data_IF_126177054954
#
_entry.id   IF_126177054954
#
_cell.length_a   1.000
_cell.length_b   1.000
_cell.length_c   1.000
_cell.angle_alpha   90.00
_cell.angle_beta   90.00
_cell.angle_gamma   90.00
#
_symmetry.space_group_name_H-M   'P 1'
#
loop_
_entity.id
_entity.type
_entity.pdbx_description
1 polymer ?
#
# COMPACT_ATOMS: atom_id res chain seq x y z
N UNK A 1 59.91 37.64 -46.98
CA UNK A 1 59.32 39.14 -47.89
C UNK A 1 57.91 39.07 -47.69
N UNK A 2 58.08 39.99 -47.22
CA UNK A 2 56.39 40.88 -47.60
C UNK A 2 55.14 39.93 -47.65
N UNK A 3 53.88 40.78 -46.83
CA UNK A 3 53.63 41.59 -46.94
C UNK A 3 52.08 41.55 -45.51
N UNK A 4 52.24 42.35 -44.96
CA UNK A 4 50.66 42.93 -44.63
C UNK A 4 50.03 43.31 -45.44
N UNK A 5 48.42 43.18 -45.13
CA UNK A 5 47.46 44.25 -45.17
C UNK A 5 46.27 43.96 -43.87
N UNK A 6 46.06 45.08 -43.23
CA UNK A 6 45.08 45.23 -42.20
C UNK A 6 44.03 45.91 -43.26
N UNK A 7 42.59 45.11 -43.03
CA UNK A 7 41.41 46.02 -43.58
C UNK A 7 40.26 46.24 -43.00
N UNK A 8 39.86 47.26 -42.54
CA UNK A 8 39.24 47.55 -41.21
C UNK A 8 37.70 47.29 -40.71
N UNK A 9 37.60 47.16 -39.39
CA UNK A 9 36.55 46.80 -39.23
C UNK A 9 35.05 48.14 -39.05
N UNK A 10 34.40 47.43 -39.86
CA UNK A 10 32.81 48.59 -40.34
C UNK A 10 31.66 47.96 -38.81
N UNK A 11 31.50 48.52 -37.80
CA UNK A 11 30.61 48.74 -36.88
C UNK A 11 29.41 49.03 -37.53
N UNK A 12 28.77 48.35 -37.88
CA UNK A 12 27.11 48.53 -37.79
C UNK A 12 26.19 48.53 -36.80
N UNK A 13 26.09 49.68 -36.09
CA UNK A 13 25.06 49.81 -35.19
C UNK A 13 23.60 49.45 -35.65
N UNK A 14 23.12 48.69 -35.57
CA UNK A 14 21.59 48.38 -35.75
C UNK A 14 21.05 48.45 -34.41
N UNK A 15 20.71 49.90 -33.99
CA UNK A 15 19.44 49.97 -33.13
C UNK A 15 18.00 49.16 -33.55
N UNK A 16 18.16 48.18 -33.11
CA UNK A 16 16.57 47.46 -32.85
C UNK A 16 15.56 48.09 -31.80
N UNK A 17 14.78 49.44 -32.04
CA UNK A 17 14.17 49.78 -31.55
C UNK A 17 13.13 49.02 -30.92
N UNK A 18 13.09 48.30 -29.91
CA UNK A 18 12.23 46.82 -29.41
C UNK A 18 10.81 47.95 -28.92
N UNK A 19 10.27 47.72 -30.18
CA UNK A 19 8.24 48.41 -29.50
C UNK A 19 8.19 47.10 -28.24
N UNK A 20 8.05 48.01 -26.92
CA UNK A 20 7.37 46.97 -26.18
C UNK A 20 6.02 46.82 -26.63
N UNK A 21 5.68 46.69 -27.29
CA UNK A 21 3.89 45.84 -27.54
C UNK A 21 3.76 45.28 -25.70
N UNK A 22 3.10 46.02 -25.11
CA UNK A 22 2.15 45.70 -23.82
C UNK A 22 1.40 44.55 -24.47
N UNK A 23 1.64 43.31 -24.13
CA UNK A 23 0.36 42.33 -23.84
C UNK A 23 -0.01 43.06 -22.52
N UNK A 24 -1.32 43.41 -22.85
CA UNK A 24 -2.51 43.70 -21.58
C UNK A 24 -2.62 42.26 -21.83
N UNK A 25 -2.10 40.86 -20.97
CA UNK A 25 -2.78 39.77 -20.32
C UNK A 25 -3.91 40.52 -20.12
N UNK A 26 -5.02 40.04 -21.11
CA UNK A 26 -6.47 39.96 -20.44
C UNK A 26 -6.17 38.64 -19.41
N UNK A 27 -6.37 39.20 -18.13
CA UNK A 27 -6.35 38.03 -16.84
C UNK A 27 -8.09 37.34 -17.36
N UNK A 28 -7.75 36.55 -18.40
CA UNK A 28 -8.74 35.12 -17.85
C UNK A 28 -8.49 34.89 -16.51
N UNK A 29 -9.20 35.37 -15.94
CA UNK A 29 -9.96 35.19 -14.95
C UNK A 29 -10.89 33.61 -15.79
N UNK A 30 -9.78 32.47 -15.09
CA UNK A 30 -10.41 31.76 -15.59
C UNK A 30 -11.63 31.40 -14.65
N UNK A 31 -12.70 31.38 -14.43
CA UNK A 31 -14.12 31.41 -14.08
C UNK A 31 -14.40 29.85 -13.87
N UNK A 32 -13.17 29.46 -12.49
CA UNK A 32 -13.53 28.26 -12.69
C UNK A 32 -15.23 28.52 -11.82
N UNK A 33 -15.95 27.87 -12.71
CA UNK A 33 -17.54 27.27 -12.25
C UNK A 33 -17.24 26.77 -11.22
N UNK A 34 -17.48 27.42 -10.03
CA UNK A 34 -17.45 26.65 -8.49
C UNK A 34 -18.74 25.37 -9.02
N UNK A 35 -18.59 24.07 -8.71
CA UNK A 35 -19.65 23.59 -8.73
C UNK A 35 -20.34 23.84 -7.27
N UNK A 36 -22.53 23.77 -8.03
CA UNK A 36 -22.91 24.18 -7.40
C UNK A 36 -23.79 22.97 -5.89
N UNK A 37 -22.56 21.90 -5.78
CA UNK A 37 -22.27 20.93 -4.91
C UNK A 37 -21.35 21.37 -3.53
N UNK A 38 -22.28 21.39 -2.93
CA UNK A 38 -21.35 21.48 -1.16
C UNK A 38 -21.34 20.21 -1.15
N UNK A 39 -19.90 19.19 -0.71
CA UNK A 39 -19.22 18.05 -0.53
C UNK A 39 -19.11 17.96 0.93
N UNK A 40 -20.00 17.41 1.41
CA UNK A 40 -19.81 17.20 3.05
C UNK A 40 -19.93 15.93 3.28
N UNK A 41 -18.55 15.06 3.57
CA UNK A 41 -18.66 13.32 3.45
C UNK A 41 -18.30 12.99 5.28
N UNK A 42 -19.08 12.37 6.04
CA UNK A 42 -18.44 11.81 6.98
C UNK A 42 -17.91 10.30 6.94
N UNK A 43 -16.66 10.15 7.69
CA UNK A 43 -16.18 8.94 7.68
C UNK A 43 -15.61 8.97 8.80
N UNK A 44 -15.64 7.48 9.76
CA UNK A 44 -14.79 7.46 11.23
C UNK A 44 -13.65 7.15 10.77
N UNK A 45 -12.89 6.41 10.19
CA UNK A 45 -11.50 5.95 10.02
C UNK A 45 -11.07 6.10 8.22
N UNK A 46 -10.31 6.02 7.78
CA UNK A 46 -9.28 5.79 6.44
C UNK A 46 -8.16 5.34 6.77
N UNK A 47 -8.09 3.62 7.50
CA UNK A 47 -7.27 2.96 7.43
C UNK A 47 -7.84 1.39 8.09
N UNK A 48 -7.36 0.58 7.76
CA UNK A 48 -7.44 -0.52 8.36
C UNK A 48 -6.53 -1.83 8.00
N UNK A 49 -6.45 -2.94 8.61
CA UNK A 49 -5.23 -4.07 8.32
C UNK A 49 -6.34 -4.90 7.94
N UNK A 50 -5.94 -5.69 6.71
CA UNK A 50 -6.52 -6.76 6.56
C UNK A 50 -5.92 -7.65 7.15
N UNK A 51 -6.79 -9.21 7.31
CA UNK A 51 -6.28 -9.86 8.20
C UNK A 51 -6.17 -11.64 7.17
N UNK A 52 -5.19 -11.98 6.92
CA UNK A 52 -5.36 -13.37 6.56
C UNK A 52 -4.52 -14.37 7.56
N UNK A 53 -5.20 -15.52 7.40
CA UNK A 53 -4.66 -16.99 8.21
C UNK A 53 -4.61 -17.90 7.24
N UNK A 54 -3.17 -18.60 7.80
CA UNK A 54 -3.32 -19.54 7.01
C UNK A 54 -2.40 -20.53 7.55
N UNK A 55 -2.54 -21.87 7.63
CA UNK A 55 -2.20 -23.05 8.41
C UNK A 55 -1.75 -24.40 7.78
N UNK A 56 -0.72 -24.74 7.68
CA UNK A 56 0.17 -25.87 7.09
C UNK A 56 -0.66 -25.74 5.49
N UNK A 57 0.09 -24.52 5.10
CA UNK A 57 -0.46 -24.21 3.47
C UNK A 57 -1.48 -24.30 3.20
N UNK A 58 -2.69 -24.31 3.91
CA UNK A 58 -4.11 -23.30 3.52
C UNK A 58 -4.33 -22.61 4.28
N UNK A 59 -5.26 -21.60 3.32
CA UNK A 59 -6.01 -20.36 4.01
C UNK A 59 -6.61 -20.99 4.71
N UNK A 60 -7.14 -20.22 5.52
CA UNK A 60 -8.59 -20.67 6.68
C UNK A 60 -9.02 -19.60 6.61
N UNK A 61 -9.08 -18.48 6.34
CA UNK A 61 -9.86 -16.86 6.23
C UNK A 61 -9.30 -16.09 6.14
N UNK A 62 -9.36 -14.95 5.50
CA UNK A 62 -9.64 -13.91 4.47
C UNK A 62 -10.19 -12.39 5.36
N UNK A 63 -9.89 -11.59 6.14
CA UNK A 63 -11.08 -10.35 6.46
C UNK A 63 -10.52 -9.65 5.39
N UNK A 64 -11.15 -8.53 5.17
CA UNK A 64 -11.15 -7.05 4.22
C UNK A 64 -11.50 -6.28 5.49
N UNK A 65 -11.37 -5.11 4.56
CA UNK A 65 -11.43 -3.60 5.57
C UNK A 65 -12.64 -2.73 5.14
N UNK A 66 -13.74 -3.00 5.79
CA UNK A 66 -15.41 -2.35 5.32
C UNK A 66 -14.68 -0.83 6.05
N UNK A 67 -15.02 0.54 5.02
CA UNK A 67 -15.23 1.73 5.20
C UNK A 67 -16.59 2.37 4.88
N UNK A 68 -17.00 3.47 5.72
CA UNK A 68 -18.22 3.36 5.41
C UNK A 68 -18.11 5.41 5.17
N UNK A 69 -18.75 5.75 4.24
CA UNK A 69 -18.94 7.16 3.91
C UNK A 69 -20.05 7.47 3.71
N UNK A 70 -20.84 8.73 4.68
CA UNK A 70 -22.18 9.37 4.27
C UNK A 70 -21.93 10.30 4.37
N UNK A 71 -22.28 10.72 3.01
CA UNK A 71 -23.32 11.61 2.53
C UNK A 71 -24.26 12.22 2.97
N UNK A 72 -24.61 12.34 3.80
CA UNK A 72 -26.43 12.89 4.16
C UNK A 72 -26.16 14.36 4.23
N UNK A 73 -25.22 15.21 4.47
CA UNK A 73 -24.65 16.89 4.74
C UNK A 73 -24.56 17.10 3.28
N UNK A 74 -24.09 16.66 1.77
CA UNK A 74 -23.78 17.10 0.86
C UNK A 74 -24.99 17.30 0.16
N UNK A 75 -24.87 18.95 -0.49
CA UNK A 75 -26.39 19.14 -0.79
C UNK A 75 -26.24 20.11 -2.10
N UNK A 76 -27.04 20.48 -3.05
CA UNK A 76 -27.00 21.52 -4.67
C UNK A 76 -27.33 22.05 -4.52
N UNK A 77 -26.93 23.43 -4.62
CA UNK A 77 -27.53 25.00 -3.95
C UNK A 77 -28.69 24.90 -5.82
N UNK A 78 -28.94 24.00 -7.04
CA UNK A 78 -28.88 24.43 -7.95
C UNK A 78 -30.18 23.27 -8.41
N UNK A 79 -29.97 21.69 -7.53
CA UNK A 79 -31.03 20.87 -7.53
C UNK A 79 -30.85 20.09 -6.77
N UNK A 80 -31.53 18.59 -6.57
CA UNK A 80 -31.23 17.74 -5.73
C UNK A 80 -30.26 17.09 -6.20
N UNK A 81 -29.82 15.99 -4.71
CA UNK A 81 -28.71 15.23 -5.10
C UNK A 81 -29.48 13.65 -5.54
N UNK A 82 -28.89 13.61 -6.75
CA UNK A 82 -29.71 12.22 -7.38
C UNK A 82 -28.76 11.05 -6.94
N UNK A 83 -27.22 10.65 -7.15
CA UNK A 83 -26.33 10.04 -6.92
C UNK A 83 -25.45 10.74 -6.00
N UNK A 84 -24.62 9.40 -5.14
CA UNK A 84 -23.36 9.51 -4.37
C UNK A 84 -22.22 8.42 -4.77
N UNK A 85 -21.11 8.96 -4.82
CA UNK A 85 -20.40 7.30 -5.67
C UNK A 85 -19.02 7.58 -4.27
N UNK A 86 -17.92 6.44 -4.79
CA UNK A 86 -16.78 6.31 -4.15
C UNK A 86 -15.98 5.63 -5.07
N UNK A 87 -15.14 6.07 -5.92
CA UNK A 87 -13.82 5.43 -6.30
C UNK A 87 -12.62 5.11 -5.74
N UNK A 88 -12.81 3.95 -5.48
CA UNK A 88 -11.82 3.39 -4.11
C UNK A 88 -10.35 2.94 -4.46
N UNK A 89 -9.91 3.73 -5.63
CA UNK A 89 -8.76 3.63 -5.94
C UNK A 89 -7.89 2.27 -5.88
N UNK A 90 -8.42 1.21 -5.63
CA UNK A 90 -7.56 -0.02 -5.69
C UNK A 90 -7.67 -0.76 -7.12
N UNK A 91 -8.46 -0.11 -8.27
CA UNK A 91 -8.23 -0.47 -9.34
C UNK A 91 -9.78 -1.26 -9.75
N UNK A 92 -10.58 -1.16 -8.79
CA UNK A 92 -11.92 -1.36 -8.76
C UNK A 92 -13.27 -0.37 -9.51
N UNK A 93 -14.08 -0.71 -9.84
CA UNK A 93 -14.89 0.20 -10.63
C UNK A 93 -15.54 1.09 -9.49
N UNK A 94 -16.10 2.05 -9.64
CA UNK A 94 -16.64 3.20 -9.30
C UNK A 94 -18.49 2.43 -8.39
N UNK A 95 -18.48 2.75 -7.29
CA UNK A 95 -19.49 2.17 -6.61
C UNK A 95 -20.57 3.53 -6.25
N UNK A 96 -21.73 3.10 -6.63
CA UNK A 96 -22.90 4.25 -6.06
C UNK A 96 -23.89 3.96 -5.48
N UNK A 97 -25.08 5.04 -5.01
CA UNK A 97 -26.01 4.69 -4.65
C UNK A 97 -26.47 6.02 -5.02
N UNK A 98 -28.08 5.79 -4.96
CA UNK A 98 -29.20 6.64 -5.48
C UNK A 98 -29.20 7.44 -3.87
N UNK A 99 -29.03 8.75 -4.47
CA UNK A 99 -29.56 9.77 -2.90
C UNK A 99 -30.87 9.41 -2.47
N UNK A 100 -31.92 9.38 -3.07
CA UNK A 100 -33.44 8.93 -2.60
C UNK A 100 -33.52 7.82 -2.23
N UNK A 101 -33.10 6.73 -1.95
CA UNK A 101 -32.36 5.19 -1.06
C UNK A 101 -31.60 5.29 0.17
N UNK A 102 -30.56 5.83 -0.18
CA UNK A 102 -29.37 6.15 0.69
C UNK A 102 -28.33 6.78 0.73
N UNK A 103 -27.64 7.74 1.83
CA UNK A 103 -26.64 8.72 1.77
C UNK A 103 -25.81 7.76 1.94
N UNK A 104 -25.48 6.55 2.28
CA UNK A 104 -24.08 5.69 2.95
C UNK A 104 -23.84 4.78 2.08
N UNK A 105 -22.28 5.25 1.83
CA UNK A 105 -22.05 3.83 1.11
C UNK A 105 -20.83 3.01 1.49
N UNK A 106 -20.92 2.03 1.54
CA UNK A 106 -19.87 0.68 2.66
C UNK A 106 -18.87 0.41 1.27
N UNK A 107 -18.03 0.36 1.48
CA UNK A 107 -17.09 -0.33 0.96
C UNK A 107 -15.86 -1.60 1.32
N UNK A 108 -15.38 -2.77 1.08
CA UNK A 108 -14.66 -3.45 1.51
C UNK A 108 -13.55 -3.50 1.13
N UNK A 109 -12.09 -3.12 1.11
CA UNK A 109 -11.41 -3.44 0.77
C UNK A 109 -10.74 -4.82 0.61
N UNK A 110 -10.33 -5.23 -0.28
CA UNK A 110 -9.47 -6.83 -0.31
C UNK A 110 -7.65 -7.06 -0.40
N UNK A 111 -7.43 -5.54 -0.84
CA UNK A 111 -5.74 -5.36 -1.22
C UNK A 111 -5.35 -4.12 -0.52
N UNK A 112 -4.39 -4.70 0.01
CA UNK A 112 -3.31 -3.96 0.97
C UNK A 112 -2.72 -2.70 -0.15
N UNK A 113 -2.79 -1.28 0.33
CA UNK A 113 -2.27 -0.01 -0.39
C UNK A 113 -2.01 1.21 0.34
N UNK A 114 -1.62 2.22 -0.41
CA UNK A 114 -2.07 3.62 -0.35
C UNK A 114 -3.11 4.43 -1.56
N UNK A 115 -4.10 4.42 -0.78
CA UNK A 115 -5.35 4.61 -2.04
C UNK A 115 -6.10 6.01 -1.82
N UNK A 116 -6.04 6.64 -3.16
CA UNK A 116 -6.23 8.22 -3.35
C UNK A 116 -8.19 7.37 -3.64
N UNK A 117 -8.88 8.18 -2.73
CA UNK A 117 -10.37 7.29 -2.63
C UNK A 117 -10.80 9.34 -3.59
N UNK A 118 -12.00 9.02 -4.50
CA UNK A 118 -12.56 10.26 -4.80
C UNK A 118 -14.20 9.50 -4.06
N UNK A 119 -14.55 10.58 -3.44
CA UNK A 119 -16.25 10.69 -3.04
C UNK A 119 -16.58 11.87 -3.59
N UNK A 120 -17.46 11.42 -3.96
CA UNK A 120 -18.37 12.59 -5.23
C UNK A 120 -19.60 12.28 -4.70
N UNK A 121 -20.53 13.28 -5.97
CA UNK A 121 -22.13 13.28 -6.04
C UNK A 121 -22.48 14.07 -7.46
N UNK A 122 -23.89 13.65 -7.38
CA UNK A 122 -24.52 14.17 -8.67
C UNK A 122 -25.36 14.58 -8.45
N UNK A 123 -26.38 15.49 -9.06
CA UNK A 123 -27.26 16.25 -8.80
C UNK A 123 -28.65 16.00 -9.72
N UNK A 124 -29.66 16.50 -10.20
CA UNK A 124 -30.60 16.13 -11.18
C UNK A 124 -30.36 17.28 -12.09
N UNK A 125 -29.60 18.00 -12.15
CA UNK A 125 -29.16 19.49 -13.17
C UNK A 125 -28.25 18.40 -13.75
N UNK A 126 -27.20 17.18 -13.42
CA UNK A 126 -26.26 16.85 -14.21
C UNK A 126 -24.69 17.31 -13.49
N UNK A 127 -24.32 18.33 -12.89
CA UNK A 127 -23.74 18.67 -12.07
C UNK A 127 -23.28 18.18 -11.08
N UNK A 128 -21.60 17.69 -11.05
CA UNK A 128 -20.77 16.58 -10.52
C UNK A 128 -19.65 17.61 -9.55
N UNK A 129 -19.51 16.79 -8.52
CA UNK A 129 -18.42 17.67 -7.66
C UNK A 129 -18.10 16.40 -6.48
N UNK A 130 -16.84 16.68 -6.46
CA UNK A 130 -15.73 15.38 -5.23
C UNK A 130 -14.92 15.89 -4.54
N UNK A 131 -14.61 15.42 -3.31
CA UNK A 131 -13.56 15.80 -2.85
C UNK A 131 -12.54 14.07 -2.75
N UNK A 132 -11.04 14.75 -2.81
CA UNK A 132 -10.19 13.36 -2.41
C UNK A 132 -9.76 13.15 -1.07
N UNK A 133 -9.50 11.78 -0.59
CA UNK A 133 -9.19 11.30 0.78
C UNK A 133 -8.09 10.56 0.38
N UNK A 134 -7.00 10.25 1.48
CA UNK A 134 -6.25 8.89 1.16
C UNK A 134 -6.47 8.01 2.16
N UNK A 135 -6.79 6.89 1.60
CA UNK A 135 -7.07 5.29 2.56
C UNK A 135 -5.76 4.40 2.81
N UNK A 136 -5.33 4.04 3.87
CA UNK A 136 -4.38 2.78 3.90
C UNK A 136 -4.70 1.70 4.63
N UNK A 137 -4.81 0.94 3.57
CA UNK A 137 -4.78 -0.62 4.23
C UNK A 137 -3.58 -1.45 3.63
N UNK A 138 -3.19 -1.50 5.52
CA UNK A 138 -2.30 -2.41 5.88
C UNK A 138 -2.61 -4.04 5.28
N UNK A 139 -1.65 -5.02 5.66
CA UNK A 139 -2.30 -6.71 5.37
C UNK A 139 -1.19 -7.55 6.47
N UNK A 140 -1.60 -7.91 7.28
CA UNK A 140 -1.07 -8.76 8.26
C UNK A 140 -1.85 -10.62 8.08
N UNK A 141 -0.58 -11.11 8.29
CA UNK A 141 -0.60 -12.80 7.96
C UNK A 141 -0.16 -13.30 8.92
N UNK A 142 -0.97 -14.14 9.24
CA UNK A 142 -0.82 -14.97 10.14
C UNK A 142 -0.70 -16.15 9.71
N UNK A 143 0.58 -16.97 9.81
CA UNK A 143 0.84 -17.97 9.23
C UNK A 143 1.57 -19.19 10.35
N UNK A 144 0.91 -20.33 10.23
CA UNK A 144 1.39 -21.48 10.62
C UNK A 144 2.30 -23.20 9.94
N UNK A 145 3.21 -23.57 10.35
CA UNK A 145 3.10 -24.75 10.08
C UNK A 145 3.93 -25.63 11.10
N UNK A 146 2.85 -26.56 11.81
CA UNK A 146 2.74 -27.35 12.73
C UNK A 146 3.40 -28.70 12.98
N UNK A 147 3.95 -29.30 13.63
CA UNK A 147 4.54 -30.33 13.62
C UNK A 147 5.01 -31.03 12.69
N UNK A 148 6.41 -30.30 11.83
CA UNK A 148 6.74 -30.59 10.76
C UNK A 148 8.37 -30.76 11.18
N UNK A 149 8.79 -31.95 10.40
CA UNK A 149 10.31 -31.76 10.38
C UNK A 149 11.48 -30.72 8.75
N UNK A 150 10.17 -30.35 8.36
CA UNK A 150 10.71 -30.00 7.09
C UNK A 150 9.33 -28.71 6.67
N UNK A 151 9.60 -27.24 7.57
CA UNK A 151 8.81 -25.88 7.58
C UNK A 151 8.62 -25.50 6.29
N UNK A 152 7.20 -25.76 5.42
CA UNK A 152 6.95 -24.44 4.77
C UNK A 152 7.72 -22.94 4.40
N UNK A 153 8.06 -22.77 3.19
CA UNK A 153 7.94 -21.25 2.61
C UNK A 153 6.83 -20.34 2.77
N UNK A 154 6.80 -19.12 3.37
CA UNK A 154 5.97 -17.80 3.77
C UNK A 154 6.12 -17.65 2.49
N UNK A 155 5.18 -17.22 1.42
CA UNK A 155 5.38 -15.74 0.54
C UNK A 155 4.96 -14.82 1.19
N UNK A 156 5.46 -13.83 1.02
CA UNK A 156 4.96 -12.76 1.26
C UNK A 156 4.82 -11.61 0.20
N UNK A 157 3.59 -11.52 -0.23
CA UNK A 157 3.65 -10.17 -1.50
C UNK A 157 3.76 -9.57 -0.96
N UNK A 158 4.64 -8.18 -1.44
CA UNK A 158 4.61 -6.77 -1.29
C UNK A 158 4.29 -5.59 -1.90
N UNK A 159 3.64 -6.50 -3.15
CA UNK A 159 3.34 -5.81 -4.05
C UNK A 159 1.97 -5.11 -4.18
N UNK A 160 1.44 -4.18 -4.34
CA UNK A 160 -0.21 -3.30 -4.27
C UNK A 160 -0.72 -4.01 -5.43
N UNK A 161 -2.20 -4.46 -5.66
CA UNK A 161 -3.01 -4.87 -6.79
C UNK A 161 -3.14 -3.42 -7.29
N UNK A 162 -2.36 -1.95 -7.42
CA UNK A 162 -2.75 -1.15 -7.71
C UNK A 162 -1.52 -0.06 -7.82
N UNK A 163 -1.81 0.90 -9.16
CA UNK A 163 -0.44 1.99 -9.29
C UNK A 163 -0.59 3.08 -8.27
N UNK A 164 -0.13 2.11 -6.78
CA UNK A 164 0.06 3.41 -5.69
C UNK A 164 1.41 3.01 -5.10
N UNK A 165 2.00 3.97 -4.20
CA UNK A 165 3.08 3.73 -3.60
C UNK A 165 3.49 2.39 -2.96
N UNK A 166 4.90 1.30 -3.08
CA UNK A 166 5.03 0.30 -2.52
C UNK A 166 4.74 0.49 -0.82
N UNK A 167 5.00 -0.29 0.25
CA UNK A 167 4.48 -0.29 1.35
C UNK A 167 6.36 -0.01 1.79
N UNK A 168 6.25 0.61 2.90
CA UNK A 168 7.55 1.43 3.47
C UNK A 168 8.50 0.34 4.10
N UNK A 169 7.76 -1.27 4.88
CA UNK A 169 8.13 -2.01 5.16
C UNK A 169 7.19 -3.08 5.63
N UNK A 170 7.89 -4.17 5.62
CA UNK A 170 7.51 -5.28 6.22
C UNK A 170 7.97 -5.55 7.77
N UNK A 171 6.87 -5.95 9.00
CA UNK A 171 7.27 -6.16 9.84
C UNK A 171 7.55 -7.81 10.03
N UNK A 172 8.31 -8.28 10.92
CA UNK A 172 8.15 -10.15 10.98
C UNK A 172 8.10 -10.05 12.81
N UNK A 173 7.13 -10.96 12.73
CA UNK A 173 6.98 -11.42 14.37
C UNK A 173 7.08 -13.18 14.27
N UNK A 174 8.46 -13.69 14.15
CA UNK A 174 8.35 -15.13 13.90
C UNK A 174 8.53 -15.74 15.35
N UNK A 175 8.03 -17.33 15.34
CA UNK A 175 8.32 -18.11 16.86
C UNK A 175 8.63 -19.62 16.34
N UNK A 176 9.90 -20.60 16.28
CA UNK A 176 9.69 -21.48 16.45
C UNK A 176 10.01 -21.95 17.70
N UNK A 177 9.02 -23.19 18.03
CA UNK A 177 8.92 -24.35 19.21
C UNK A 177 9.09 -25.50 19.00
N UNK A 178 9.95 -26.11 19.82
CA UNK A 178 10.23 -27.17 19.99
C UNK A 178 9.35 -28.22 20.68
N UNK A 179 8.59 -28.82 20.70
CA UNK A 179 7.41 -29.23 21.61
C UNK A 179 8.02 -30.31 22.25
N UNK A 180 7.35 -30.68 23.92
CA UNK A 180 8.04 -31.34 24.33
C UNK A 180 7.82 -32.59 24.34
N UNK A 181 8.85 -33.49 24.24
CA UNK A 181 8.80 -35.03 23.68
C UNK A 181 7.89 -35.77 24.80
N UNK A 182 7.13 -36.52 24.50
CA UNK A 182 6.07 -37.00 25.47
C UNK A 182 6.77 -38.44 26.08
N UNK A 183 7.63 -38.86 25.03
CA UNK A 183 8.13 -40.20 26.21
C UNK A 183 9.48 -40.66 26.44
N UNK A 184 10.15 -40.18 25.65
CA UNK A 184 11.65 -39.87 26.10
C UNK A 184 12.95 -38.73 25.34
N UNK A 185 13.78 -38.24 25.61
CA UNK A 185 14.65 -37.00 25.48
C UNK A 185 14.25 -36.67 24.31
N UNK A 186 13.45 -35.75 23.73
CA UNK A 186 13.55 -34.31 23.35
C UNK A 186 15.14 -34.05 22.88
N UNK A 187 15.81 -33.44 21.79
CA UNK A 187 16.48 -33.24 21.44
C UNK A 187 16.88 -31.71 21.49
N UNK A 188 17.81 -31.75 21.07
CA UNK A 188 18.25 -30.22 21.10
C UNK A 188 18.24 -29.11 19.32
N UNK A 189 17.53 -28.32 18.84
CA UNK A 189 17.47 -28.34 17.28
C UNK A 189 18.33 -26.91 17.31
N UNK A 190 18.72 -26.99 15.86
CA UNK A 190 19.51 -25.72 15.83
C UNK A 190 18.64 -24.98 14.18
N UNK A 191 17.71 -24.04 14.46
CA UNK A 191 16.91 -23.25 13.58
C UNK A 191 17.34 -22.02 13.01
N UNK A 192 17.51 -21.84 11.89
CA UNK A 192 17.83 -20.30 11.25
C UNK A 192 16.44 -19.52 9.65
N UNK A 193 16.42 -18.85 10.30
CA UNK A 193 15.58 -18.52 9.39
C UNK A 193 16.10 -17.51 8.56
N UNK A 194 15.70 -17.52 7.47
CA UNK A 194 16.23 -16.30 6.14
C UNK A 194 15.04 -15.53 5.81
N UNK A 195 15.19 -14.41 5.44
CA UNK A 195 14.50 -13.46 4.51
C UNK A 195 15.01 -13.30 2.93
N UNK A 196 14.67 -13.70 1.91
CA UNK A 196 14.88 -13.64 0.42
C UNK A 196 14.02 -12.15 -0.22
N UNK A 197 14.46 -11.64 -0.78
CA UNK A 197 13.87 -10.70 -1.60
C UNK A 197 13.19 -11.29 -2.84
N UNK A 198 12.61 -10.89 -3.74
CA UNK A 198 12.17 -11.37 -5.35
C UNK A 198 13.08 -11.58 -6.23
N UNK A 199 14.21 -11.46 -5.79
CA UNK A 199 15.47 -11.89 -6.68
C UNK A 199 16.23 -13.07 -6.40
N UNK A 200 15.90 -13.53 -5.31
CA UNK A 200 16.16 -14.45 -4.28
C UNK A 200 17.32 -14.20 -3.82
N UNK A 201 17.09 -12.71 -3.60
CA UNK A 201 18.73 -12.79 -2.60
C UNK A 201 18.67 -12.45 -1.48
N UNK A 202 19.37 -13.14 -0.09
CA UNK A 202 18.76 -13.15 0.98
C UNK A 202 19.34 -11.71 1.57
N UNK A 203 18.41 -10.96 2.33
CA UNK A 203 18.69 -10.00 3.02
C UNK A 203 19.09 -10.35 4.44
N UNK A 204 18.07 -11.10 4.96
CA UNK A 204 18.13 -11.34 6.36
C UNK A 204 18.55 -13.00 7.31
N UNK A 205 18.87 -13.16 8.13
CA UNK A 205 19.08 -14.58 8.27
C UNK A 205 19.26 -14.42 9.86
N UNK A 206 19.02 -14.94 10.45
CA UNK A 206 18.86 -15.30 12.31
C UNK A 206 19.13 -16.80 12.99
N UNK A 207 20.03 -17.07 13.63
CA UNK A 207 20.09 -18.64 14.07
C UNK A 207 19.84 -18.91 15.36
N UNK A 208 19.16 -19.36 15.86
CA UNK A 208 19.44 -20.35 17.38
C UNK A 208 19.09 -21.11 17.54
N UNK A 209 19.26 -22.14 18.62
CA UNK A 209 19.71 -23.28 19.12
C UNK A 209 18.27 -23.48 20.35
N UNK A 210 17.58 -24.39 19.85
CA UNK A 210 16.16 -24.47 20.92
C UNK A 210 15.96 -26.00 21.22
N UNK A 211 16.20 -25.81 22.81
CA UNK A 211 16.05 -27.46 23.22
C UNK A 211 14.17 -27.51 23.36
N UNK A 212 14.19 -28.97 24.22
CA UNK A 212 13.48 -30.02 24.05
C UNK A 212 12.26 -29.05 25.16
N UNK A 213 10.53 -28.49 24.84
CA UNK A 213 9.98 -27.35 24.90
C UNK A 213 10.30 -26.08 25.41
N UNK A 214 11.25 -26.14 24.25
CA UNK A 214 11.92 -23.95 24.48
C UNK A 214 10.94 -23.70 23.06
N UNK A 215 11.15 -22.40 23.13
CA UNK A 215 10.75 -21.54 22.02
C UNK A 215 12.17 -20.75 21.79
N UNK A 216 12.17 -19.89 20.49
CA UNK A 216 12.91 -19.21 19.83
C UNK A 216 12.38 -18.17 18.88
N UNK A 217 12.42 -16.91 19.24
CA UNK A 217 11.65 -15.94 18.51
C UNK A 217 13.01 -15.01 17.77
N UNK A 218 11.98 -14.67 16.54
CA UNK A 218 13.13 -13.51 15.80
C UNK A 218 11.98 -12.44 14.99
N UNK A 219 13.14 -11.22 15.78
CA UNK A 219 11.86 -9.66 15.25
C UNK A 219 12.56 -9.06 14.56
N UNK A 220 12.01 -9.01 13.12
CA UNK A 220 12.68 -7.95 11.81
C UNK A 220 11.90 -7.06 11.38
N UNK A 221 12.35 -5.70 11.19
CA UNK A 221 11.44 -4.63 9.91
C UNK A 221 13.06 -5.13 8.85
N UNK A 222 12.17 -4.98 7.71
CA UNK A 222 12.48 -5.09 6.30
C UNK A 222 11.87 -3.85 5.53
N UNK A 223 13.41 -3.10 5.69
CA UNK A 223 13.02 -1.52 4.93
C UNK A 223 13.51 -1.68 3.75
N UNK A 224 13.00 -0.90 2.44
CA UNK A 224 13.57 -0.55 0.76
C UNK A 224 13.07 -1.74 0.09
N UNK A 225 12.07 -1.94 0.50
CA UNK A 225 11.04 -3.12 -0.07
C UNK A 225 11.48 -3.01 -2.06
N UNK A 226 11.55 -4.32 -2.33
CA UNK A 226 11.51 -4.85 -4.03
C UNK A 226 10.47 -4.95 -4.01
N UNK A 227 9.52 -4.47 -4.97
CA UNK A 227 8.27 -4.89 -5.35
C UNK A 227 8.19 -6.96 -5.94
N UNK A 228 7.18 -7.45 -5.27
CA UNK A 228 7.20 -8.73 -5.83
C UNK A 228 7.28 -10.00 -4.51
N UNK A 229 7.38 -10.92 -4.38
CA UNK A 229 7.03 -11.42 -3.50
C UNK A 229 8.14 -12.04 -2.96
N UNK A 230 8.47 -11.89 -1.61
CA UNK A 230 9.23 -12.09 -0.57
C UNK A 230 9.10 -13.88 0.12
N UNK A 231 10.31 -14.26 0.37
CA UNK A 231 10.50 -15.48 0.82
C UNK A 231 10.89 -15.49 2.23
N UNK A 232 10.24 -15.56 3.36
CA UNK A 232 10.58 -16.57 4.77
C UNK A 232 10.59 -17.63 4.63
N UNK A 233 11.36 -18.22 5.21
CA UNK A 233 11.89 -19.52 5.03
C UNK A 233 12.56 -19.94 6.85
N UNK A 234 12.36 -20.93 7.45
CA UNK A 234 13.06 -21.65 8.40
C UNK A 234 13.43 -22.78 8.34
N UNK A 235 14.80 -22.98 8.64
CA UNK A 235 15.58 -24.50 8.20
C UNK A 235 15.75 -25.05 9.61
N UNK A 236 15.67 -26.25 9.61
CA UNK A 236 16.52 -27.16 11.04
C UNK A 236 18.04 -27.42 10.16
N UNK A 237 18.89 -26.26 10.71
CA UNK A 237 20.38 -26.72 10.65
C UNK A 237 20.63 -28.20 11.09
N UNK A 238 20.13 -28.34 12.23
CA UNK A 238 20.65 -29.69 13.04
C UNK A 238 19.81 -30.01 14.17
N UNK A 239 19.44 -31.36 14.25
CA UNK A 239 18.40 -32.05 15.20
C UNK A 239 17.22 -32.50 14.35
N UNK A 240 16.27 -33.65 14.52
CA UNK A 240 15.72 -34.61 14.40
C UNK A 240 13.99 -34.12 14.35
N UNK A 241 14.23 -33.71 15.97
CA UNK A 241 12.72 -33.08 16.26
C UNK A 241 11.58 -32.21 15.33
N UNK A 242 10.54 -32.47 15.51
CA UNK A 242 9.51 -32.20 14.59
C UNK A 242 8.89 -30.53 15.53
N UNK A 243 9.34 -29.73 14.62
CA UNK A 243 8.90 -28.34 15.22
C UNK A 243 7.41 -27.70 14.99
N UNK A 244 6.92 -26.27 15.59
CA UNK A 244 6.08 -25.38 15.23
C UNK A 244 6.44 -24.11 14.97
N UNK A 245 6.50 -23.69 13.92
CA UNK A 245 6.21 -22.40 13.24
C UNK A 245 5.28 -21.87 13.20
N UNK A 246 5.70 -20.30 13.53
CA UNK A 246 4.23 -19.31 13.52
C UNK A 246 5.10 -17.93 13.05
N UNK A 247 4.43 -17.18 12.08
CA UNK A 247 4.86 -15.91 12.02
C UNK A 247 3.72 -15.31 11.25
N UNK A 248 3.75 -13.89 12.44
CA UNK A 248 3.04 -12.73 12.50
C UNK A 248 3.84 -11.56 11.20
N UNK A 249 3.36 -11.54 10.17
CA UNK A 249 3.62 -10.56 9.21
C UNK A 249 3.12 -9.58 8.87
N UNK A 250 3.40 -7.92 8.90
CA UNK A 250 2.37 -6.95 8.76
C UNK A 250 3.09 -6.13 7.38
N UNK A 251 2.90 -6.23 6.04
CA UNK A 251 3.16 -4.96 5.48
C UNK A 251 2.82 -3.84 5.93
N UNK A 252 3.23 -2.69 5.86
CA UNK A 252 3.24 -1.48 6.69
C UNK A 252 3.22 -0.19 5.47
N UNK A 253 2.28 0.40 5.39
CA UNK A 253 2.19 1.56 4.67
C UNK A 253 2.55 3.21 6.05
N UNK A 254 3.41 4.03 5.17
CA UNK A 254 4.02 5.36 6.05
C UNK A 254 2.57 6.33 5.20
N UNK A 255 1.85 7.39 5.54
CA UNK A 255 1.50 8.74 5.57
C UNK A 255 2.00 9.72 4.86
#
# INVERSE_FOLDING_TARGET
MRSSRIVPLLLVSVMLSASIAGCLGSDEDSNKETSPIEMIVYYDETSGTIIEEISNGQQLSENGVELAFDFARTTSQNGQMQHFYVVPGDGTSQVQANADETAEIRYTYMTHGLFTVFLGGIDDQGNDNNISITVRIEKQILWSDLSTDSPREMNIDAQPDCECNPPEYIQIESTVENPQAVLFGGGQDTVSWHLSDPEEEEKATHTEIIGDGQDASWNYDQYNLVEGIWILSVVIDQGEDNIDVSHDVTIKYLT
#
